data_IF_490956146967
#
_entry.id   IF_490956146967
#
_cell.length_a   1.000
_cell.length_b   1.000
_cell.length_c   1.000
_cell.angle_alpha   90.00
_cell.angle_beta   90.00
_cell.angle_gamma   90.00
#
_symmetry.space_group_name_H-M   'P 1'
#
loop_
_entity.id
_entity.type
_entity.pdbx_description
1 polymer ?
#
# COMPACT_ATOMS: atom_id res chain seq x y z
N UNK A 1 20.65 24.87 -42.36
CA UNK A 1 20.87 23.80 -41.89
C UNK A 1 22.08 23.40 -42.22
N UNK A 2 22.69 23.60 -40.87
CA UNK A 2 24.13 23.03 -41.21
C UNK A 2 24.48 21.76 -40.91
N UNK A 3 24.85 20.34 -41.81
CA UNK A 3 25.14 19.40 -41.87
C UNK A 3 26.17 18.97 -40.96
N UNK A 4 26.10 18.82 -39.78
CA UNK A 4 27.26 18.26 -39.00
C UNK A 4 27.04 16.79 -38.76
N UNK A 5 28.25 15.87 -39.22
CA UNK A 5 28.05 14.89 -39.20
C UNK A 5 28.34 13.81 -37.30
N UNK A 6 28.83 14.95 -36.54
CA UNK A 6 29.15 14.53 -35.37
C UNK A 6 28.89 15.07 -34.55
N UNK A 7 28.39 14.40 -33.02
CA UNK A 7 26.96 14.83 -31.56
C UNK A 7 28.14 15.73 -31.27
N UNK A 8 27.64 16.65 -31.05
CA UNK A 8 28.50 17.82 -30.13
C UNK A 8 28.87 17.37 -29.02
N UNK A 9 30.69 17.79 -28.49
CA UNK A 9 30.97 17.22 -27.19
C UNK A 9 29.71 17.47 -25.99
N UNK A 10 29.12 19.02 -25.83
CA UNK A 10 28.14 18.96 -24.73
C UNK A 10 26.79 18.21 -24.48
N UNK A 11 26.03 17.63 -25.68
CA UNK A 11 25.00 16.84 -25.97
C UNK A 11 25.25 15.53 -25.60
N UNK A 12 27.33 15.03 -25.42
CA UNK A 12 27.50 13.82 -24.96
C UNK A 12 27.75 14.28 -23.70
N UNK A 13 28.14 15.15 -22.89
CA UNK A 13 28.46 15.44 -21.80
C UNK A 13 27.24 15.42 -21.03
N UNK A 14 26.12 16.09 -21.65
CA UNK A 14 24.95 16.09 -21.17
C UNK A 14 23.93 14.71 -21.00
N UNK A 15 24.52 13.63 -21.56
CA UNK A 15 23.81 12.31 -21.65
C UNK A 15 24.46 11.62 -20.48
N UNK A 16 25.73 11.70 -20.21
CA UNK A 16 26.17 10.88 -19.03
C UNK A 16 26.11 11.68 -17.91
N UNK A 17 26.55 12.59 -17.98
CA UNK A 17 26.09 14.11 -16.53
C UNK A 17 25.33 15.12 -16.65
N UNK A 18 24.25 14.97 -16.37
CA UNK A 18 23.35 16.13 -16.62
C UNK A 18 23.62 17.14 -15.36
N UNK A 19 23.59 18.62 -15.28
CA UNK A 19 23.72 18.90 -13.98
C UNK A 19 22.48 19.30 -13.29
N UNK A 20 22.00 18.33 -13.11
CA UNK A 20 20.36 18.88 -12.18
C UNK A 20 20.39 17.50 -11.55
N UNK A 21 19.41 16.90 -10.66
CA UNK A 21 19.03 16.15 -9.77
C UNK A 21 17.99 14.93 -10.70
N UNK A 22 18.23 15.42 -11.83
CA UNK A 22 17.42 14.27 -13.15
C UNK A 22 18.75 12.83 -13.29
N UNK A 23 17.60 12.30 -13.71
CA UNK A 23 18.25 11.12 -13.75
C UNK A 23 19.00 11.49 -15.92
N UNK A 24 20.18 10.90 -15.98
CA UNK A 24 20.81 10.75 -16.96
C UNK A 24 20.22 9.59 -17.84
N UNK A 25 19.97 10.39 -19.41
CA UNK A 25 19.36 8.92 -20.69
C UNK A 25 19.54 7.51 -20.27
N UNK A 26 21.49 7.79 -20.11
CA UNK A 26 21.63 6.52 -19.92
C UNK A 26 21.23 5.25 -18.50
N UNK A 27 20.89 6.05 -17.58
CA UNK A 27 20.58 5.90 -15.86
C UNK A 27 18.85 5.38 -16.87
N UNK A 28 18.35 6.05 -17.48
CA UNK A 28 16.70 5.59 -17.74
C UNK A 28 16.49 4.48 -18.30
N UNK A 29 17.66 3.92 -19.08
CA UNK A 29 17.15 3.04 -20.60
C UNK A 29 18.03 1.58 -19.17
N UNK A 30 18.85 1.85 -18.38
CA UNK A 30 19.20 0.78 -17.35
C UNK A 30 18.50 0.17 -16.81
N UNK A 31 17.57 1.06 -16.57
CA UNK A 31 16.44 1.04 -15.01
C UNK A 31 14.56 0.36 -16.32
N UNK A 32 14.39 0.86 -17.61
CA UNK A 32 13.57 0.37 -18.89
C UNK A 32 12.82 -1.14 -17.98
N UNK A 33 14.06 -2.12 -18.31
CA UNK A 33 13.46 -3.27 -17.85
C UNK A 33 12.96 -4.09 -16.53
N UNK A 34 13.24 -2.46 -15.62
CA UNK A 34 13.07 -3.41 -13.98
C UNK A 34 11.93 -2.19 -13.96
N UNK A 35 11.21 -1.55 -14.39
CA UNK A 35 9.84 -0.77 -14.38
C UNK A 35 8.56 -1.65 -13.72
N UNK A 36 8.39 -2.47 -14.81
CA UNK A 36 7.43 -3.61 -15.12
C UNK A 36 7.69 -4.61 -13.37
N UNK A 37 8.56 -5.03 -13.44
CA UNK A 37 8.58 -6.27 -12.40
C UNK A 37 8.23 -5.25 -11.26
N UNK A 38 9.18 -3.88 -11.15
CA UNK A 38 9.16 -3.34 -9.40
C UNK A 38 7.87 -2.74 -9.49
N UNK A 39 6.62 -2.68 -10.58
CA UNK A 39 5.23 -2.06 -10.38
C UNK A 39 4.76 -3.17 -10.37
N UNK A 40 4.99 -4.45 -10.03
CA UNK A 40 3.96 -5.54 -10.20
C UNK A 40 4.74 -5.64 -8.46
N UNK A 41 5.34 -6.12 -8.35
CA UNK A 41 5.88 -5.91 -6.84
C UNK A 41 5.48 -5.38 -5.80
N UNK A 42 5.52 -4.00 -6.07
CA UNK A 42 4.79 -2.75 -5.40
C UNK A 42 3.70 -2.68 -5.09
N UNK A 43 2.72 -3.68 -6.24
CA UNK A 43 1.39 -3.83 -6.02
C UNK A 43 1.12 -5.02 -5.27
N UNK A 44 1.63 -6.26 -5.70
CA UNK A 44 1.38 -7.06 -4.47
C UNK A 44 1.80 -7.19 -3.47
N UNK A 45 2.62 -6.12 -2.54
CA UNK A 45 2.98 -5.48 -1.10
C UNK A 45 2.05 -4.68 -0.95
N UNK A 46 1.81 -3.64 -1.91
CA UNK A 46 0.59 -2.39 -1.29
C UNK A 46 -1.12 -3.77 -1.25
N UNK A 47 -1.21 -4.47 -1.82
CA UNK A 47 -1.95 -5.36 -1.99
C UNK A 47 -2.28 -6.47 -0.56
N UNK A 48 -1.39 -6.71 -0.57
CA UNK A 48 -1.32 -7.61 0.38
C UNK A 48 -1.35 -6.63 1.79
N UNK A 49 -0.98 -5.49 2.07
CA UNK A 49 -0.88 -4.54 3.31
C UNK A 49 -2.98 -4.32 2.87
N UNK A 50 -3.18 -3.90 2.04
CA UNK A 50 -4.48 -3.60 2.06
C UNK A 50 -5.11 -4.54 2.37
N UNK A 51 -4.92 -5.78 1.82
CA UNK A 51 -6.08 -7.06 2.12
C UNK A 51 -5.84 -7.49 3.63
N UNK A 52 -5.02 -7.32 4.16
CA UNK A 52 -4.53 -7.39 5.85
C UNK A 52 -5.22 -6.22 6.61
N UNK A 53 -5.20 -5.45 6.28
CA UNK A 53 -5.99 -4.38 6.72
C UNK A 53 -8.05 -4.40 6.91
N UNK A 54 -7.90 -4.63 5.68
CA UNK A 54 -9.20 -5.20 5.20
C UNK A 54 -9.87 -6.23 5.85
N UNK A 55 -9.12 -7.27 5.92
CA UNK A 55 -9.34 -8.40 6.77
C UNK A 55 -9.65 -8.19 8.09
N UNK A 56 -8.89 -7.59 8.96
CA UNK A 56 -8.52 -6.54 10.26
C UNK A 56 -10.08 -6.62 10.84
N UNK A 57 -10.62 -5.53 10.22
CA UNK A 57 -11.76 -5.08 10.13
C UNK A 57 -12.63 -5.75 9.79
N UNK A 58 -12.83 -6.63 8.93
CA UNK A 58 -14.28 -7.62 8.61
C UNK A 58 -13.98 -8.65 10.10
N UNK A 59 -13.12 -9.10 10.15
CA UNK A 59 -12.86 -10.13 11.41
C UNK A 59 -13.61 -9.76 12.92
N UNK A 60 -13.24 -8.19 12.97
CA UNK A 60 -13.48 -7.56 14.24
C UNK A 60 -15.09 -7.56 14.21
N UNK A 61 -15.28 -7.21 13.13
CA UNK A 61 -16.74 -7.18 12.73
C UNK A 61 -18.06 -8.29 12.85
N UNK A 62 -17.42 -9.27 13.39
CA UNK A 62 -18.16 -10.93 13.18
C UNK A 62 -18.19 -11.50 14.55
N UNK A 63 -17.85 -10.53 15.58
CA UNK A 63 -18.46 -11.14 17.12
C UNK A 63 -19.93 -10.28 17.42
N UNK A 64 -20.82 -11.50 17.47
CA UNK A 64 -21.99 -11.71 17.71
C UNK A 64 -22.43 -11.66 19.24
N UNK A 65 -21.90 -10.49 19.86
CA UNK A 65 -22.61 -10.41 21.29
C UNK A 65 -23.76 -11.02 21.99
N UNK A 66 -24.42 -11.98 21.38
CA UNK A 66 -25.03 -12.56 21.93
C UNK A 66 -25.55 -13.21 23.30
N UNK A 67 -24.10 -13.83 23.32
CA UNK A 67 -23.76 -14.24 24.78
C UNK A 67 -23.99 -13.52 26.09
N UNK A 68 -23.33 -12.18 25.63
CA UNK A 68 -23.55 -10.93 27.16
C UNK A 68 -25.07 -10.60 26.92
N UNK A 69 -25.67 -10.48 26.15
CA UNK A 69 -27.22 -10.45 26.16
C UNK A 69 -28.10 -11.14 26.93
N UNK A 70 -27.56 -12.31 26.93
CA UNK A 70 -27.93 -13.38 27.23
C UNK A 70 -27.83 -13.27 29.46
N UNK A 71 -26.79 -13.38 29.71
CA UNK A 71 -26.21 -13.37 31.01
C UNK A 71 -26.75 -12.02 31.24
N UNK A 72 -26.98 -11.09 30.89
CA UNK A 72 -27.21 -9.49 31.47
C UNK A 72 -29.16 -9.91 31.60
N UNK A 73 -29.66 -10.31 30.72
CA UNK A 73 -31.22 -11.04 30.76
C UNK A 73 -31.42 -11.74 32.40
N UNK A 74 -30.10 -12.70 32.54
CA UNK A 74 -30.23 -13.45 33.73
C UNK A 74 -29.71 -12.85 34.64
N UNK A 75 -29.06 -12.05 35.08
CA UNK A 75 -28.97 -11.07 36.52
C UNK A 75 -30.07 -10.19 35.92
N UNK A 76 -30.42 -9.22 35.16
CA UNK A 76 -31.80 -8.64 35.43
C UNK A 76 -33.02 -9.48 35.88
N UNK A 77 -33.38 -10.69 35.50
CA UNK A 77 -34.03 -11.85 36.49
C UNK A 77 -33.92 -12.46 37.41
N UNK A 78 -32.78 -12.52 37.83
CA UNK A 78 -32.21 -12.50 39.15
C UNK A 78 -32.24 -11.16 40.27
N UNK A 79 -32.25 -10.55 39.85
CA UNK A 79 -32.20 -8.97 40.98
C UNK A 79 -34.17 -8.63 40.77
N UNK A 80 -34.72 -8.86 39.76
CA UNK A 80 -36.44 -8.80 39.49
C UNK A 80 -37.00 -9.59 40.65
N UNK A 81 -36.40 -11.09 40.60
CA UNK A 81 -36.83 -12.26 42.25
C UNK A 81 -36.52 -12.13 43.37
N UNK A 82 -35.27 -11.43 43.27
CA UNK A 82 -34.57 -11.10 44.67
C UNK A 82 -35.35 -9.78 45.64
N UNK A 83 -35.94 -8.66 44.93
CA UNK A 83 -36.45 -7.96 45.09
C UNK A 83 -38.34 -8.02 45.06
N UNK A 84 -38.68 -9.25 45.21
CA UNK A 84 -40.37 -9.52 45.25
C UNK A 84 -40.12 -10.39 46.68
N UNK A 85 -39.52 -10.38 47.29
CA UNK A 85 -39.42 -11.63 48.60
C UNK A 85 -39.01 -10.35 49.72
#
# INVERSE_FOLDING_TARGET
>A
MSNEPYISQEAVRESYRPRSYQMSPGLLRAREPFRVKNAITGLILGGLGVSVWAYSIRAVKQEDFSDVDEEAREMMRGRAAENKL
#
